data_IF_960472007730
#
_entry.id   IF_960472007730
#
_cell.length_a   1.000
_cell.length_b   1.000
_cell.length_c   1.000
_cell.angle_alpha   90.00
_cell.angle_beta   90.00
_cell.angle_gamma   90.00
#
_symmetry.space_group_name_H-M   'P 1'
#
loop_
_entity.id
_entity.type
_entity.pdbx_description
1 polymer ?
#
# COMPACT_ATOMS: atom_id res chain seq x y z
N UNK A 1 6.85 13.20 24.07
CA UNK A 1 6.29 12.61 22.78
C UNK A 1 6.48 10.77 23.54
N UNK A 2 5.40 10.34 24.34
CA UNK A 2 5.25 8.82 24.65
C UNK A 2 5.55 8.04 23.00
N UNK A 3 5.94 7.14 23.14
CA UNK A 3 5.97 6.09 22.26
C UNK A 3 5.78 4.93 22.28
N UNK A 4 5.51 4.44 23.92
CA UNK A 4 4.97 3.29 23.83
C UNK A 4 3.68 3.28 23.29
N UNK A 5 3.23 1.71 22.90
CA UNK A 5 2.07 1.28 22.32
C UNK A 5 0.81 1.34 24.02
N UNK A 6 -0.30 1.26 23.51
CA UNK A 6 -1.25 1.07 24.30
C UNK A 6 -1.19 -0.84 24.31
N UNK A 7 -1.64 -1.43 25.47
CA UNK A 7 -2.40 -2.64 25.78
C UNK A 7 -2.59 -2.65 25.01
N UNK A 8 -4.38 -2.31 24.36
CA UNK A 8 -4.88 -2.40 23.17
C UNK A 8 -4.17 -2.62 21.91
N UNK A 9 -3.69 -1.54 21.68
CA UNK A 9 -2.45 -1.77 20.14
C UNK A 9 -1.79 -2.98 20.47
N UNK A 10 -0.55 -3.04 21.52
CA UNK A 10 0.04 -3.92 21.62
C UNK A 10 -0.64 -5.51 21.37
N UNK A 11 -1.81 -5.84 21.91
CA UNK A 11 -3.06 -6.51 21.99
C UNK A 11 -2.98 -6.93 20.33
N UNK A 12 -3.29 -6.05 19.63
CA UNK A 12 -4.32 -5.86 18.42
C UNK A 12 -2.87 -6.29 17.08
N UNK A 13 -1.88 -5.32 17.43
CA UNK A 13 -0.75 -5.61 16.55
C UNK A 13 -0.21 -7.52 16.78
N UNK A 14 -0.32 -7.56 17.84
CA UNK A 14 0.09 -9.35 18.02
C UNK A 14 -0.88 -10.18 17.42
N UNK A 15 -2.14 -9.84 16.98
CA UNK A 15 -3.17 -10.84 16.62
C UNK A 15 -3.03 -10.57 15.01
N UNK A 16 -2.26 -9.20 14.45
CA UNK A 16 -2.27 -8.93 13.15
C UNK A 16 -0.69 -10.21 12.95
N UNK A 17 0.18 -9.55 13.66
CA UNK A 17 1.20 -11.05 13.38
C UNK A 17 1.19 -11.83 13.54
N UNK A 18 0.63 -12.54 14.23
CA UNK A 18 0.10 -14.17 13.85
C UNK A 18 -0.83 -14.58 12.93
N UNK A 19 -1.75 -13.66 12.28
CA UNK A 19 -2.42 -13.85 11.39
C UNK A 19 -1.32 -13.94 9.73
N UNK A 20 -0.92 -12.78 10.02
CA UNK A 20 0.27 -12.43 9.05
C UNK A 20 1.49 -13.16 8.71
N UNK A 21 1.25 -13.97 10.20
CA UNK A 21 2.63 -14.62 9.72
C UNK A 21 3.30 -15.77 8.54
N UNK A 22 4.90 -15.62 8.60
CA UNK A 22 5.18 -16.05 7.19
C UNK A 22 4.81 -16.88 6.81
N UNK A 23 4.20 -16.67 5.83
CA UNK A 23 4.03 -17.86 4.25
C UNK A 23 5.18 -18.17 4.30
N UNK A 24 5.03 -19.51 3.90
CA UNK A 24 6.26 -20.27 3.14
C UNK A 24 6.35 -19.95 1.81
N UNK A 25 7.98 -19.80 1.34
CA UNK A 25 8.45 -19.64 0.12
C UNK A 25 7.61 -19.50 -1.36
N UNK A 26 6.98 -20.81 -1.03
CA UNK A 26 6.30 -21.85 -2.03
C UNK A 26 5.05 -21.43 -2.15
N UNK A 27 4.18 -21.41 -1.15
CA UNK A 27 2.83 -20.97 -1.17
C UNK A 27 2.43 -19.66 -1.15
N UNK A 28 3.84 -18.61 -1.08
CA UNK A 28 4.05 -17.28 -1.52
C UNK A 28 3.93 -17.31 -2.78
N UNK A 29 5.31 -18.23 -3.64
CA UNK A 29 4.98 -18.52 -5.05
C UNK A 29 3.49 -18.77 -5.79
N UNK A 30 2.78 -19.84 -5.23
CA UNK A 30 1.74 -20.15 -5.24
C UNK A 30 0.93 -18.98 -5.60
N UNK A 31 0.56 -18.13 -4.42
CA UNK A 31 -0.54 -16.97 -4.01
C UNK A 31 0.32 -16.09 -5.80
N UNK A 32 1.40 -15.40 -5.76
CA UNK A 32 2.34 -14.80 -7.01
C UNK A 32 1.77 -15.17 -8.39
N UNK A 33 1.54 -16.58 -8.39
CA UNK A 33 1.21 -17.39 -9.82
C UNK A 33 -0.48 -17.59 -9.83
N UNK A 34 -1.30 -17.45 -8.85
CA UNK A 34 -2.56 -17.35 -8.75
C UNK A 34 -3.15 -16.33 -10.09
N UNK A 35 -4.04 -16.99 -10.85
CA UNK A 35 -4.80 -16.26 -11.55
C UNK A 35 -4.91 -14.52 -11.84
N UNK A 36 -5.95 -14.43 -10.24
CA UNK A 36 -6.01 -12.70 -10.18
C UNK A 36 -4.87 -12.39 -8.82
N UNK A 37 -3.82 -13.54 -8.90
CA UNK A 37 -2.80 -12.73 -7.79
C UNK A 37 -3.10 -12.71 -6.47
N UNK A 38 -4.39 -12.89 -5.61
CA UNK A 38 -4.44 -13.33 -4.68
C UNK A 38 -6.23 -14.11 -4.50
N UNK A 39 -5.95 -14.70 -3.12
CA UNK A 39 -6.86 -15.65 -2.48
C UNK A 39 -7.57 -15.08 -1.74
N UNK A 40 -9.14 -15.13 -2.34
CA UNK A 40 -10.10 -14.59 -1.78
C UNK A 40 -10.53 -14.98 -0.58
N UNK A 41 -10.29 -16.08 -0.39
CA UNK A 41 -10.16 -16.63 1.42
C UNK A 41 -9.69 -15.99 2.16
N UNK A 42 -8.71 -15.63 2.08
CA UNK A 42 -7.67 -15.23 2.87
C UNK A 42 -7.60 -13.73 3.14
N UNK A 43 -8.62 -13.39 2.08
CA UNK A 43 -9.00 -11.46 2.05
C UNK A 43 -10.06 -11.81 2.93
N UNK A 44 -10.98 -12.49 3.14
CA UNK A 44 -12.30 -12.57 3.91
C UNK A 44 -11.83 -13.05 5.68
N UNK A 45 -11.21 -13.85 5.53
CA UNK A 45 -9.88 -13.86 6.56
C UNK A 45 -9.61 -12.64 7.29
N UNK A 46 -8.87 -11.95 6.54
CA UNK A 46 -8.26 -10.50 7.36
C UNK A 46 -9.72 -9.61 7.06
N UNK A 47 -10.50 -9.59 6.70
CA UNK A 47 -11.38 -9.08 7.01
C UNK A 47 -12.17 -9.35 8.39
N UNK A 48 -12.72 -10.41 8.31
CA UNK A 48 -13.44 -11.32 9.86
C UNK A 48 -11.96 -10.58 10.81
N UNK A 49 -11.04 -10.47 10.99
CA UNK A 49 -9.72 -10.10 11.86
C UNK A 49 -10.07 -8.35 11.94
N UNK A 50 -11.01 -7.55 11.09
CA UNK A 50 -11.06 -6.38 11.18
C UNK A 50 -10.37 -5.25 11.00
N UNK A 51 -9.08 -5.96 10.18
CA UNK A 51 -8.40 -5.19 9.42
C UNK A 51 -8.93 -4.22 8.12
N UNK A 52 -9.68 -4.50 7.55
CA UNK A 52 -10.53 -3.08 7.06
C UNK A 52 -11.57 -2.06 7.81
N UNK A 53 -12.36 -2.88 8.44
CA UNK A 53 -12.82 -2.45 9.73
C UNK A 53 -12.16 -1.31 9.86
N UNK A 54 -10.99 -1.13 10.73
CA UNK A 54 -10.28 -0.10 11.40
C UNK A 54 -9.97 0.69 10.61
N UNK A 55 -10.39 0.95 8.76
CA UNK A 55 -9.80 2.44 8.62
C UNK A 55 -10.85 3.42 8.68
N UNK A 56 -12.39 2.75 8.66
CA UNK A 56 -13.41 3.64 8.70
C UNK A 56 -14.03 4.01 10.36
N UNK A 57 -14.75 4.92 10.49
CA UNK A 57 -15.21 5.69 11.65
C UNK A 57 -16.27 4.26 11.77
N UNK A 58 -16.83 4.21 13.79
CA UNK A 58 -17.50 3.46 13.88
C UNK A 58 -19.42 3.65 13.38
N UNK A 59 -19.04 4.89 13.68
CA UNK A 59 -20.67 5.39 12.97
C UNK A 59 -21.17 5.07 11.27
N UNK A 60 -19.94 4.53 10.70
CA UNK A 60 -19.95 4.10 9.16
C UNK A 60 -19.79 2.50 9.25
N UNK A 61 -19.79 2.21 10.50
CA UNK A 61 -19.32 0.72 10.71
C UNK A 61 -18.42 0.04 10.60
N UNK A 62 -17.23 1.13 11.26
CA UNK A 62 -15.83 0.20 10.98
C UNK A 62 -15.56 0.49 12.72
N UNK A 63 -14.05 0.48 12.82
CA UNK A 63 -13.55 0.58 14.36
C UNK A 63 -12.73 1.50 14.41
N UNK A 64 -13.07 2.30 13.72
CA UNK A 64 -12.16 3.92 14.24
C UNK A 64 -10.95 4.16 14.41
N UNK A 65 -10.00 3.45 13.58
CA UNK A 65 -8.78 3.60 13.91
C UNK A 65 -7.64 4.60 13.69
N UNK A 66 -6.90 5.20 14.45
CA UNK A 66 -6.05 6.21 14.30
C UNK A 66 -5.09 6.31 13.10
N UNK A 67 -4.14 6.86 12.66
CA UNK A 67 -3.21 6.98 11.81
C UNK A 67 -2.32 6.20 12.13
N UNK A 68 -1.91 6.12 13.79
CA UNK A 68 -0.96 5.41 14.25
C UNK A 68 -1.26 3.79 14.10
N UNK A 69 -2.41 3.77 14.47
CA UNK A 69 -2.94 1.93 14.42
C UNK A 69 -3.28 1.68 13.20
N UNK A 70 -3.73 2.33 12.30
CA UNK A 70 -3.47 1.49 10.84
C UNK A 70 -2.43 1.40 10.36
N UNK A 71 -1.35 2.74 10.82
CA UNK A 71 0.30 2.46 10.24
C UNK A 71 1.17 0.92 11.15
N UNK A 72 0.42 0.74 12.48
CA UNK A 72 0.99 -0.38 12.88
C UNK A 72 0.40 -1.75 12.54
N UNK A 73 -0.63 -1.89 12.02
CA UNK A 73 -0.94 -2.80 11.35
C UNK A 73 -0.23 -2.90 10.19
N UNK A 74 0.10 -1.99 9.32
CA UNK A 74 0.84 -1.61 7.73
C UNK A 74 1.90 -2.12 8.04
N UNK A 75 2.84 -1.62 8.97
CA UNK A 75 4.05 -2.20 9.50
C UNK A 75 4.42 -3.52 10.13
N UNK A 76 3.09 -4.43 10.75
CA UNK A 76 3.26 -5.65 11.28
C UNK A 76 2.97 -6.34 10.24
N UNK A 77 2.27 -6.11 8.59
CA UNK A 77 1.64 -6.89 7.71
C UNK A 77 3.22 -6.80 6.83
N UNK A 78 4.22 -5.85 6.91
CA UNK A 78 5.48 -5.47 6.02
C UNK A 78 6.24 -6.53 7.12
N UNK A 79 6.20 -6.37 8.38
CA UNK A 79 7.43 -7.11 9.34
C UNK A 79 7.47 -9.05 8.55
N UNK A 80 5.81 -8.98 8.74
CA UNK A 80 5.52 -10.50 8.20
C UNK A 80 6.17 -10.76 6.68
N UNK A 81 6.34 -9.74 5.90
CA UNK A 81 6.26 -9.78 4.51
C UNK A 81 5.26 -10.26 3.75
N UNK A 82 4.20 -10.13 4.13
CA UNK A 82 3.48 -10.91 3.88
C UNK A 82 2.71 -10.32 2.71
N UNK A 83 1.71 -11.30 1.44
CA UNK A 83 1.02 -11.00 0.43
C UNK A 83 0.02 -9.99 0.20
N UNK A 84 -0.67 -9.97 0.81
CA UNK A 84 -2.09 -9.24 1.62
C UNK A 84 -1.87 -7.76 1.17
N UNK A 85 -2.67 -7.48 -0.17
CA UNK A 85 -2.73 -5.95 -0.61
C UNK A 85 -3.70 -5.23 -0.08
N UNK A 86 -3.79 -5.22 1.90
CA UNK A 86 -4.51 -4.26 2.60
C UNK A 86 -4.95 -3.08 2.27
N UNK A 87 -3.26 -2.24 2.03
CA UNK A 87 -3.51 -0.94 1.73
C UNK A 87 -3.90 -0.34 0.40
N UNK A 88 -3.63 -1.72 -0.65
CA UNK A 88 -4.59 -0.98 -1.95
C UNK A 88 -6.03 -1.21 -2.59
N UNK A 89 -6.46 -2.45 -1.12
CA UNK A 89 -7.85 -2.70 -1.41
C UNK A 89 -8.41 -3.17 -0.25
N UNK A 90 -8.48 -2.46 0.70
CA UNK A 90 -9.13 -2.41 2.19
C UNK A 90 -8.76 -1.19 2.65
N UNK A 91 -8.19 -0.51 3.36
CA UNK A 91 -7.73 1.16 3.68
C UNK A 91 -7.95 2.19 2.79
N UNK A 92 -7.45 2.05 1.76
CA UNK A 92 -7.98 2.68 0.71
C UNK A 92 -9.05 3.12 -0.20
N UNK A 93 -9.60 1.72 -0.20
CA UNK A 93 -11.12 2.12 -0.85
C UNK A 93 -11.85 2.36 0.50
N UNK A 94 -11.86 1.90 1.86
CA UNK A 94 -12.62 2.25 2.92
C UNK A 94 -12.47 3.80 3.04
N UNK A 95 -11.21 3.94 3.37
CA UNK A 95 -11.36 5.65 3.24
C UNK A 95 -12.06 6.66 2.22
N UNK A 96 -11.90 6.10 1.15
CA UNK A 96 -12.61 7.05 -0.03
C UNK A 96 -14.36 6.75 -0.02
N UNK A 97 -14.81 5.20 0.12
CA UNK A 97 -16.19 5.41 0.11
C UNK A 97 -16.51 6.28 1.89
N UNK A 98 -16.34 6.02 2.77
CA UNK A 98 -16.73 6.60 3.65
C UNK A 98 -16.97 8.02 3.80
N UNK A 99 -15.32 8.37 3.12
CA UNK A 99 -15.37 10.45 3.00
C UNK A 99 -15.76 10.70 1.71
N UNK A 100 -16.63 9.46 0.61
CA UNK A 100 -17.10 9.74 -0.51
C UNK A 100 -18.77 10.09 -0.18
N UNK A 101 -19.27 9.32 0.84
CA UNK A 101 -20.77 9.01 1.40
C UNK A 101 -21.11 8.07 0.75
N UNK A 102 -20.86 6.93 0.38
CA UNK A 102 -21.14 5.39 -0.39
C UNK A 102 -21.07 4.35 1.44
N UNK A 103 -22.22 4.54 2.41
CA UNK A 103 -22.27 3.81 2.64
C UNK A 103 -22.66 2.26 2.32
N UNK A 104 -23.49 2.45 1.72
CA UNK A 104 -23.99 0.64 1.41
C UNK A 104 -22.86 -0.30 0.94
N UNK A 105 -22.25 0.86 0.06
CA UNK A 105 -20.60 0.19 -0.59
C UNK A 105 -20.03 -0.15 0.23
N UNK A 106 -19.44 0.70 1.30
CA UNK A 106 -18.61 0.67 2.15
C UNK A 106 -18.62 -0.54 2.98
N UNK A 107 -20.32 -0.88 3.86
CA UNK A 107 -20.18 -2.29 4.14
C UNK A 107 -19.57 -3.38 3.66
N UNK A 108 -20.01 -3.44 2.17
CA UNK A 108 -19.36 -4.70 1.35
C UNK A 108 -17.97 -4.47 1.22
N UNK A 109 -17.37 -3.58 1.33
CA UNK A 109 -15.82 -3.54 1.64
C UNK A 109 -15.40 -3.53 2.76
N UNK A 110 -16.03 -3.40 4.36
CA UNK A 110 -15.58 -3.75 5.17
C UNK A 110 -15.38 -5.27 5.76
N UNK A 111 -17.10 -5.48 5.33
CA UNK A 111 -17.02 -6.82 5.71
C UNK A 111 -16.28 -8.12 4.64
N UNK A 112 -15.36 -7.18 3.13
CA UNK A 112 -14.74 -8.32 2.77
C UNK A 112 -15.17 -9.19 1.46
N UNK A 113 -16.24 -8.72 1.28
CA UNK A 113 -17.17 -9.36 0.36
C UNK A 113 -17.02 -8.62 -0.78
N UNK A 114 -16.97 -7.49 -0.62
CA UNK A 114 -16.56 -6.57 -1.84
C UNK A 114 -15.23 -6.39 -2.07
N UNK A 115 -14.18 -6.40 -2.95
CA UNK A 115 -13.19 -5.96 -2.98
C UNK A 115 -12.97 -4.92 -4.37
N UNK A 116 -12.30 -3.41 -3.77
CA UNK A 116 -12.80 -2.24 -4.45
C UNK A 116 -10.95 -2.17 -4.83
N UNK A 117 -10.87 -1.29 -5.74
CA UNK A 117 -9.78 -0.42 -6.25
C UNK A 117 -9.51 0.75 -6.45
N UNK A 118 -8.73 1.53 -6.69
CA UNK A 118 -8.90 3.03 -7.10
C UNK A 118 -8.34 3.02 -8.33
N UNK A 119 -8.73 3.01 -9.78
CA UNK A 119 -8.24 3.69 -11.08
C UNK A 119 -7.97 5.30 -11.05
N UNK A 120 -6.25 5.44 -10.88
CA UNK A 120 -6.52 7.20 -10.85
C UNK A 120 -5.06 7.54 -11.73
N UNK A 121 -4.51 6.34 -12.36
CA UNK A 121 -3.32 6.83 -13.17
C UNK A 121 -3.67 6.76 -14.41
N UNK A 122 -3.24 7.61 -15.51
CA UNK A 122 -3.36 7.93 -16.90
C UNK A 122 -1.83 7.59 -17.31
N UNK A 123 -1.61 7.06 -18.93
CA UNK A 123 -0.36 7.68 -19.83
C UNK A 123 -0.20 8.53 -19.65
N UNK A 124 1.23 9.02 -19.86
CA UNK A 124 1.79 10.88 -19.90
C UNK A 124 1.64 11.69 -18.48
N UNK A 125 0.75 10.66 -17.37
CA UNK A 125 0.76 11.72 -16.07
C UNK A 125 1.44 10.96 -14.91
N UNK A 126 2.54 11.57 -14.71
CA UNK A 126 3.31 10.91 -13.79
C UNK A 126 2.95 11.34 -11.96
N UNK A 127 2.08 10.19 -11.57
CA UNK A 127 1.58 10.61 -9.74
C UNK A 127 0.08 11.86 -9.88
N UNK A 128 -0.39 11.95 -10.78
CA UNK A 128 -1.32 12.78 -10.40
C UNK A 128 -2.74 11.77 -10.75
N UNK A 129 -3.59 12.52 -9.32
CA UNK A 129 -4.76 12.02 -9.03
C UNK A 129 -6.00 12.56 -10.30
N UNK A 130 -5.74 14.00 -10.65
CA UNK A 130 -6.30 14.90 -11.41
C UNK A 130 -6.50 14.06 -12.90
N UNK A 131 -7.50 13.49 -13.25
CA UNK A 131 -7.55 13.07 -14.89
C UNK A 131 -7.66 14.09 -15.67
N UNK A 132 -6.86 13.84 -16.61
CA UNK A 132 -6.90 14.60 -18.25
C UNK A 132 -7.79 13.74 -19.35
N UNK A 133 -7.42 12.39 -19.22
CA UNK A 133 -8.33 11.22 -20.22
C UNK A 133 -9.46 10.82 -20.30
N UNK A 134 -9.55 10.77 -18.86
CA UNK A 134 -10.74 9.84 -18.63
C UNK A 134 -11.88 10.80 -18.00
N UNK A 135 -12.98 11.18 -19.24
CA UNK A 135 -14.09 12.14 -18.64
C UNK A 135 -15.46 11.02 -18.18
N UNK A 136 -16.28 12.21 -17.09
CA UNK A 136 -17.73 11.60 -17.28
C UNK A 136 -18.68 12.53 -17.77
N UNK A 137 -19.56 12.38 -18.31
CA UNK A 137 -20.74 12.82 -19.33
C UNK A 137 -21.83 12.89 -18.51
N UNK A 138 -22.93 13.51 -18.25
CA UNK A 138 -24.43 13.59 -17.76
C UNK A 138 -24.76 13.39 -19.17
N UNK A 139 -25.60 12.53 -19.12
CA UNK A 139 -26.30 12.62 -20.66
C UNK A 139 -27.40 11.78 -20.13
N UNK A 140 -28.32 11.13 -21.33
CA UNK A 140 -29.77 10.60 -21.57
C UNK A 140 -29.83 9.34 -20.95
N UNK A 141 -28.36 8.45 -21.28
CA UNK A 141 -28.07 7.11 -20.38
C UNK A 141 -27.73 7.36 -19.36
N UNK A 142 -27.98 8.39 -18.45
CA UNK A 142 -27.65 8.69 -16.96
C UNK A 142 -25.96 9.39 -17.23
N UNK A 143 -25.00 9.15 -16.06
CA UNK A 143 -23.85 9.47 -15.99
C UNK A 143 -22.40 8.11 -16.53
N UNK A 144 -21.93 8.92 -17.78
CA UNK A 144 -20.82 7.44 -18.19
C UNK A 144 -19.46 8.12 -17.91
N UNK A 145 -18.57 7.13 -18.34
CA UNK A 145 -17.36 7.54 -18.20
C UNK A 145 -16.54 6.88 -19.26
N UNK A 146 -15.74 7.74 -19.99
CA UNK A 146 -14.74 7.46 -21.14
C UNK A 146 -13.26 7.53 -21.21
N UNK A 147 -12.25 7.02 -21.49
CA UNK A 147 -11.00 6.73 -21.56
C UNK A 147 -10.55 5.59 -21.05
N UNK A 148 -9.52 5.98 -20.42
CA UNK A 148 -8.16 4.76 -20.03
C UNK A 148 -7.25 4.91 -18.60
N UNK A 149 -7.45 3.77 -17.89
CA UNK A 149 -6.77 4.30 -16.68
C UNK A 149 -5.62 2.83 -17.16
N UNK A 150 -4.15 3.15 -16.36
CA UNK A 150 -3.09 2.28 -16.48
C UNK A 150 -2.95 2.09 -15.25
N UNK A 151 -2.28 1.25 -14.77
CA UNK A 151 -1.33 0.81 -13.57
C UNK A 151 -2.35 0.68 -12.39
N UNK A 152 -3.64 0.54 -12.55
CA UNK A 152 -4.43 0.30 -11.40
C UNK A 152 -4.16 -1.44 -10.97
N UNK A 153 -4.09 -1.50 -9.72
CA UNK A 153 -3.82 -2.26 -8.73
C UNK A 153 -5.40 -3.14 -8.48
N UNK A 154 -4.75 -4.61 -8.48
CA UNK A 154 -5.59 -5.49 -8.17
C UNK A 154 -6.73 -5.64 -9.18
N UNK A 155 -6.83 -4.88 -10.71
CA UNK A 155 -7.69 -4.73 -11.42
C UNK A 155 -8.27 -6.29 -11.73
N UNK A 156 -7.66 -7.66 -11.75
CA UNK A 156 -8.42 -8.67 -12.06
C UNK A 156 -9.31 -9.29 -10.55
N UNK A 157 -8.96 -8.60 -9.30
CA UNK A 157 -9.34 -8.78 -8.26
C UNK A 157 -10.51 -8.35 -8.15
N UNK A 158 -10.65 -7.16 -8.42
CA UNK A 158 -11.40 -5.69 -8.06
C UNK A 158 -12.72 -6.41 -8.25
N UNK A 159 -14.40 -6.29 -7.57
CA UNK A 159 -15.12 -6.21 -8.00
C UNK A 159 -15.98 -4.36 -8.12
N UNK A 160 -15.48 -3.75 -7.54
CA UNK A 160 -15.33 -2.26 -7.59
C UNK A 160 -14.40 -1.51 -8.01
N UNK A 161 -14.45 -0.63 -9.03
CA UNK A 161 -13.42 0.20 -9.35
C UNK A 161 -13.70 1.62 -9.04
N UNK A 162 -13.25 2.39 -7.95
CA UNK A 162 -13.43 3.88 -7.75
C UNK A 162 -12.49 4.74 -8.87
N UNK A 163 -13.20 5.52 -9.81
CA UNK A 163 -12.37 5.67 -11.25
C UNK A 163 -12.29 7.24 -10.88
N UNK A 164 -11.05 7.98 -10.83
CA UNK A 164 -10.91 9.61 -11.08
C UNK A 164 -11.38 9.63 -12.40
N UNK A 165 -12.14 10.35 -12.32
CA UNK A 165 -12.55 11.08 -13.87
C UNK A 165 -13.07 12.44 -14.02
N UNK A 166 -12.65 13.66 -14.96
CA UNK A 166 -13.30 14.66 -15.69
C UNK A 166 -14.79 15.17 -15.10
N UNK A 167 -15.17 15.85 -15.04
CA UNK A 167 -16.72 15.97 -14.96
C UNK A 167 -16.87 17.43 -14.59
N UNK A 168 -16.74 18.30 -16.28
CA UNK A 168 -17.08 19.13 -16.24
C UNK A 168 -16.17 20.48 -15.80
N UNK A 169 -14.68 19.78 -15.79
CA UNK A 169 -13.39 20.49 -15.89
C UNK A 169 -12.62 20.46 -14.37
N UNK A 170 -13.97 19.37 -13.24
CA UNK A 170 -13.46 19.16 -11.85
C UNK A 170 -13.13 17.92 -12.04
N UNK A 171 -12.15 17.47 -10.88
CA UNK A 171 -11.83 15.82 -10.53
C UNK A 171 -13.04 15.20 -9.78
N UNK A 172 -13.70 14.15 -9.72
CA UNK A 172 -14.61 13.79 -9.34
C UNK A 172 -14.02 12.26 -9.52
N UNK A 173 -14.78 11.53 -8.45
CA UNK A 173 -15.10 9.61 -8.12
C UNK A 173 -16.13 9.21 -8.53
N UNK A 174 -16.04 7.85 -9.01
CA UNK A 174 -17.18 7.35 -9.35
C UNK A 174 -17.39 5.89 -9.39
N UNK A 175 -18.26 5.63 -8.98
CA UNK A 175 -18.10 4.05 -8.56
C UNK A 175 -18.55 3.33 -9.87
N UNK A 176 -17.71 2.08 -10.61
CA UNK A 176 -18.25 1.39 -11.57
C UNK A 176 -17.80 -0.04 -11.01
N UNK A 177 -18.91 -1.00 -11.54
CA UNK A 177 -18.84 -1.86 -11.45
C UNK A 177 -18.02 -2.89 -12.26
N UNK A 178 -17.09 -4.04 -11.56
CA UNK A 178 -16.22 -4.98 -12.39
C UNK A 178 -17.04 -5.37 -14.11
N UNK A 179 -18.11 -5.71 -13.82
CA UNK A 179 -18.92 -6.25 -15.19
C UNK A 179 -19.77 -5.30 -15.82
N UNK A 180 -19.16 -3.91 -15.34
CA UNK A 180 -20.39 -2.74 -16.34
C UNK A 180 -20.17 -2.93 -17.53
N UNK A 181 -21.11 -2.67 -18.43
CA UNK A 181 -20.77 -2.81 -19.76
C UNK A 181 -20.37 -1.44 -20.67
N UNK A 182 -19.07 -1.83 -21.57
CA UNK A 182 -18.32 -1.11 -22.05
C UNK A 182 -17.00 -0.76 -21.43
N UNK A 183 -17.01 -1.80 -19.94
CA UNK A 183 -15.04 -1.70 -19.02
C UNK A 183 -14.37 -2.94 -19.78
N UNK A 184 -13.58 -2.47 -20.39
CA UNK A 184 -12.64 -3.80 -20.58
C UNK A 184 -11.44 -3.84 -19.48
N UNK A 185 -10.81 -4.83 -19.13
CA UNK A 185 -9.61 -4.67 -18.07
C UNK A 185 -8.88 -5.70 -19.03
N UNK A 186 -7.79 -5.65 -18.72
CA UNK A 186 -6.06 -6.38 -19.39
C UNK A 186 -5.69 -5.88 -18.13
N UNK A 187 -5.52 -7.44 -17.30
CA UNK A 187 -4.58 -7.25 -16.26
C UNK A 187 -3.27 -7.84 -16.78
N UNK A 188 -2.25 -7.88 -15.73
CA UNK A 188 -0.76 -8.15 -16.09
C UNK A 188 -0.19 -8.04 -14.85
N UNK A 189 0.64 -8.66 -14.43
CA UNK A 189 1.63 -8.86 -13.22
C UNK A 189 2.91 -7.95 -12.91
N UNK A 190 3.06 -7.67 -11.71
CA UNK A 190 3.76 -6.74 -11.24
C UNK A 190 5.17 -7.48 -10.67
N UNK A 191 6.41 -6.70 -11.07
CA UNK A 191 7.62 -7.41 -10.75
C UNK A 191 7.45 -8.54 -9.07
N UNK A 192 6.90 -7.83 -8.26
CA UNK A 192 6.70 -8.56 -6.28
C UNK A 192 5.64 -9.92 -6.70
N UNK A 193 4.38 -9.84 -7.55
CA UNK A 193 3.80 -10.91 -8.38
C UNK A 193 2.54 -10.25 -8.09
N UNK A 194 2.02 -9.46 -7.76
CA UNK A 194 0.64 -8.64 -7.54
C UNK A 194 0.12 -8.44 -9.14
N UNK A 195 -1.18 -7.80 -9.19
CA UNK A 195 -1.44 -7.58 -10.18
C UNK A 195 -1.53 -5.97 -10.17
N UNK A 196 -1.53 -5.81 -10.98
CA UNK A 196 -2.38 -4.36 -12.26
C UNK A 196 -2.96 -4.63 -13.20
N UNK A 197 -3.73 -3.58 -13.61
CA UNK A 197 -4.31 -3.64 -15.41
C UNK A 197 -4.68 -2.17 -15.90
N UNK A 198 -4.49 -2.74 -17.11
CA UNK A 198 -5.42 -1.42 -18.29
C UNK A 198 -6.76 -1.51 -17.95
N UNK A 199 -7.25 -0.42 -17.75
CA UNK A 199 -9.10 -0.19 -18.19
C UNK A 199 -9.01 0.47 -18.97
N UNK A 200 -9.81 0.21 -20.27
CA UNK A 200 -10.59 1.41 -21.06
C UNK A 200 -12.12 0.93 -20.81
N UNK A 201 -12.56 2.80 -20.98
CA UNK A 201 -14.30 2.77 -20.56
C UNK A 201 -14.72 3.19 -21.59
N UNK A 202 -15.48 3.13 -22.25
CA UNK A 202 -16.46 3.25 -23.25
C UNK A 202 -18.05 3.91 -23.40
N UNK A 203 -18.36 4.75 -22.96
CA UNK A 203 -19.64 5.29 -22.66
C UNK A 203 -20.05 4.17 -21.04
N UNK A 204 -18.81 3.24 -20.42
CA UNK A 204 -19.29 2.69 -18.83
C UNK A 204 -19.83 3.61 -18.20
N UNK A 205 -21.43 3.09 -17.51
CA UNK A 205 -22.39 3.68 -16.50
C UNK A 205 -20.87 3.31 -15.50
N UNK A 206 -21.30 4.55 -14.51
CA UNK A 206 -21.26 4.70 -13.22
C UNK A 206 -22.40 4.39 -12.79
N UNK A 207 -22.42 3.68 -11.25
CA UNK A 207 -23.29 3.33 -9.91
C UNK A 207 -23.29 4.64 -9.15
N UNK A 208 -22.65 5.09 -9.32
CA UNK A 208 -22.47 6.76 -8.16
C UNK A 208 -21.43 7.20 -8.32
N UNK A 209 -21.74 8.78 -8.27
CA UNK A 209 -20.80 9.66 -8.06
C UNK A 209 -19.87 9.89 -6.17
N UNK A 210 -19.34 10.28 -5.86
CA UNK A 210 -18.69 10.31 -4.85
C UNK A 210 -18.41 11.49 -4.33
N UNK A 211 -19.03 11.85 -3.29
CA UNK A 211 -18.66 13.33 -2.40
C UNK A 211 -17.51 13.50 -2.07
N UNK A 212 -16.63 13.84 -3.13
CA UNK A 212 -15.14 13.86 -2.52
C UNK A 212 -14.56 15.14 -3.63
N UNK A 213 -14.12 15.71 -3.11
CA UNK A 213 -13.31 16.80 -3.74
C UNK A 213 -12.12 16.69 -4.30
N UNK A 214 -11.39 17.53 -5.07
CA UNK A 214 -9.39 17.38 -5.32
C UNK A 214 -9.06 17.20 -4.03
N UNK A 215 -9.49 18.41 -3.31
CA UNK A 215 -8.42 18.52 -1.81
C UNK A 215 -8.93 16.88 -1.07
N UNK A 216 -9.87 16.49 -0.58
CA UNK A 216 -10.09 15.36 0.13
C UNK A 216 -9.52 13.83 -0.91
N UNK A 217 -9.43 13.96 -2.02
CA UNK A 217 -8.15 12.93 -2.74
C UNK A 217 -6.73 13.13 -2.54
N UNK A 218 -6.84 13.94 -2.20
CA UNK A 218 -4.93 14.72 -1.97
C UNK A 218 -4.63 14.01 -0.93
N UNK A 219 -5.80 14.62 -0.04
CA UNK A 219 -5.60 13.90 1.88
C UNK A 219 -5.69 13.00 1.65
N UNK A 220 -6.31 12.12 1.33
CA UNK A 220 -6.13 10.36 1.41
C UNK A 220 -5.28 9.85 0.68
N UNK A 221 -4.69 10.42 -0.38
CA UNK A 221 -3.11 9.91 -0.76
C UNK A 221 -2.24 10.26 -0.26
N UNK A 222 -1.83 11.01 0.78
CA UNK A 222 -1.06 11.59 1.35
C UNK A 222 -1.01 10.67 2.90
N UNK A 223 -2.50 9.84 3.69
CA UNK A 223 -2.63 9.10 3.97
C UNK A 223 -1.98 7.91 3.65
N UNK A 224 -2.70 7.35 2.68
CA UNK A 224 -1.93 6.05 2.09
C UNK A 224 0.04 6.22 2.03
N UNK A 225 0.14 7.32 1.51
CA UNK A 225 2.08 7.55 1.97
C UNK A 225 2.41 7.23 2.95
N UNK A 226 1.51 7.40 4.22
CA UNK A 226 2.07 7.50 5.82
C UNK A 226 2.12 5.74 5.63
N UNK A 227 0.84 5.00 5.02
CA UNK A 227 0.87 3.47 5.18
C UNK A 227 1.26 2.67 4.73
N UNK A 228 2.04 3.04 3.52
CA UNK A 228 2.93 2.20 2.83
C UNK A 228 4.36 2.79 3.04
N UNK A 229 4.55 3.71 3.88
CA UNK A 229 6.25 3.98 4.83
C UNK A 229 6.25 2.83 5.74
N UNK A 230 5.00 2.85 6.68
CA UNK A 230 4.96 1.89 7.77
C UNK A 230 5.08 0.41 7.34
N UNK A 231 4.62 0.17 5.86
CA UNK A 231 5.14 -1.19 5.63
C UNK A 231 5.94 -1.33 4.77
N UNK A 232 6.55 -0.69 4.62
CA UNK A 232 8.35 -0.68 4.08
C UNK A 232 9.29 -0.32 5.09
N UNK A 233 8.87 -0.13 6.64
CA UNK A 233 9.16 0.03 7.93
C UNK A 233 9.21 -1.06 8.04
N UNK A 234 8.31 -1.95 8.37
CA UNK A 234 7.76 -3.52 8.13
C UNK A 234 8.66 -3.84 7.71
N UNK A 235 8.66 -4.14 6.53
CA UNK A 235 9.99 -5.13 5.28
C UNK A 235 11.43 -4.57 5.51
N UNK A 236 12.00 -3.78 6.20
CA UNK A 236 12.99 -3.04 6.46
C UNK A 236 13.77 -4.02 7.66
N UNK A 237 12.93 -3.73 8.87
CA UNK A 237 12.87 -4.84 10.11
C UNK A 237 13.07 -6.41 9.39
N UNK A 238 12.30 -6.67 9.21
CA UNK A 238 12.16 -8.10 8.22
C UNK A 238 13.79 -8.57 7.43
N UNK A 239 14.14 -8.01 6.62
CA UNK A 239 14.93 -8.06 5.45
C UNK A 239 16.24 -8.31 6.65
N UNK A 240 16.36 -7.09 7.95
CA UNK A 240 17.53 -7.30 8.58
C UNK A 240 17.45 -8.05 9.14
N UNK A 241 16.26 -8.68 10.04
CA UNK A 241 16.08 -9.68 10.90
C UNK A 241 16.47 -11.18 10.14
N UNK A 242 16.22 -11.60 8.84
CA UNK A 242 16.66 -12.43 8.12
C UNK A 242 17.77 -12.68 7.63
N UNK A 243 18.66 -11.36 7.06
CA UNK A 243 19.89 -11.34 7.05
C UNK A 243 21.22 -11.35 8.16
N UNK A 244 20.53 -10.99 9.33
CA UNK A 244 21.17 -11.02 10.15
C UNK A 244 21.40 -12.67 10.54
N UNK A 245 19.92 -13.24 10.81
CA UNK A 245 20.18 -15.40 10.58
C UNK A 245 21.01 -15.67 9.80
N UNK A 246 20.92 -15.05 8.51
CA UNK A 246 21.57 -15.83 7.27
C UNK A 246 23.07 -15.67 7.70
N UNK A 247 23.93 -14.63 8.28
CA UNK A 247 25.41 -14.28 8.05
C UNK A 247 25.79 -14.30 8.98
N UNK A 248 25.21 -14.99 10.19
CA UNK A 248 25.57 -16.02 11.04
C UNK A 248 25.51 -17.45 11.00
N UNK A 249 24.99 -17.75 10.34
CA UNK A 249 24.55 -19.23 9.99
C UNK A 249 25.49 -19.84 8.21
N UNK A 250 25.90 -19.15 7.94
CA UNK A 250 26.41 -19.02 6.11
C UNK A 250 28.16 -19.11 6.69
N UNK A 251 28.54 -19.95 6.09
CA UNK A 251 30.14 -20.39 5.81
C UNK A 251 30.76 -20.18 4.87
N UNK A 252 32.01 -19.00 4.78
CA UNK A 252 32.72 -19.47 3.69
C UNK A 252 34.10 -18.80 4.27
N UNK A 253 35.33 -19.22 3.15
CA UNK A 253 36.91 -19.63 4.04
C UNK A 253 36.61 -19.80 5.28
N UNK A 254 36.33 -20.94 6.46
CA UNK A 254 36.39 -21.47 7.04
C UNK A 254 35.69 -21.12 8.35
N UNK A 255 35.02 -19.97 8.52
CA UNK A 255 34.05 -19.20 9.49
C UNK A 255 32.76 -18.36 8.54
N UNK A 256 31.36 -18.13 9.85
CA UNK A 256 30.84 -17.74 9.75
C UNK A 256 31.08 -16.26 8.57
N UNK A 257 30.08 -15.56 7.58
CA UNK A 257 30.52 -14.23 6.93
C UNK A 257 29.97 -13.49 7.66
N UNK A 258 29.12 -13.74 8.95
CA UNK A 258 29.26 -12.16 9.69
C UNK A 258 30.01 -11.92 10.66
N UNK A 259 31.49 -12.06 10.54
CA UNK A 259 32.54 -12.51 10.97
C UNK A 259 33.64 -11.19 10.48
N UNK A 260 33.10 -11.68 9.39
CA UNK A 260 34.01 -10.03 8.34
C UNK A 260 33.50 -8.76 8.87
N UNK A 261 34.33 -7.86 9.10
CA UNK A 261 33.93 -6.73 9.44
C UNK A 261 33.33 -5.95 8.08
N UNK A 262 33.53 -5.94 7.34
CA UNK A 262 33.42 -5.49 5.96
C UNK A 262 31.34 -5.49 6.37
N UNK A 263 31.00 -6.72 6.40
CA UNK A 263 30.07 -7.04 6.69
C UNK A 263 28.99 -6.72 7.81
N UNK A 264 29.83 -6.45 9.13
CA UNK A 264 29.81 -5.83 10.02
C UNK A 264 29.00 -4.90 10.07
N UNK A 265 29.80 -3.58 9.47
CA UNK A 265 29.56 -2.15 9.13
C UNK A 265 28.59 -1.74 8.20
N UNK A 266 28.35 -2.98 7.01
CA UNK A 266 26.95 -3.02 6.19
C UNK A 266 25.70 -3.02 7.22
N UNK A 267 26.01 -4.20 8.20
CA UNK A 267 24.64 -4.69 8.94
C UNK A 267 24.12 -3.11 9.95
N UNK A 268 25.18 -2.44 10.44
CA UNK A 268 25.08 -1.55 11.75
C UNK A 268 24.89 -0.32 10.75
N UNK A 269 24.88 -0.07 9.92
CA UNK A 269 24.18 0.77 8.59
C UNK A 269 22.52 0.61 8.53
N UNK A 270 22.51 -0.54 7.87
CA UNK A 270 21.74 -1.05 7.80
C UNK A 270 20.20 -0.88 9.26
N UNK A 271 21.08 -1.48 9.78
CA UNK A 271 20.24 -1.26 12.05
C UNK A 271 19.87 0.60 11.81
N UNK A 272 20.94 1.36 11.79
CA UNK A 272 21.04 3.05 11.80
C UNK A 272 19.65 3.49 11.31
N UNK A 273 19.37 2.83 10.10
CA UNK A 273 18.61 3.29 9.26
C UNK A 273 17.30 3.04 9.07
N UNK A 274 17.29 1.39 9.78
CA UNK A 274 15.88 1.16 10.44
C UNK A 274 15.62 2.07 11.76
N UNK A 275 16.60 2.37 12.39
CA UNK A 275 15.70 2.89 13.76
C UNK A 275 15.35 4.40 13.37
N UNK A 276 16.08 4.84 12.73
CA UNK A 276 15.81 6.13 11.91
C UNK A 276 14.42 5.93 11.02
N UNK A 277 14.16 5.32 10.15
CA UNK A 277 12.70 5.51 9.42
C UNK A 277 11.49 5.04 10.65
N UNK A 278 11.90 4.02 11.54
CA UNK A 278 10.73 3.64 12.51
C UNK A 278 10.62 5.33 13.20
N UNK A 279 11.53 6.14 13.35
CA UNK A 279 11.28 7.40 14.88
C UNK A 279 10.78 8.19 13.08
N UNK A 280 10.62 8.57 12.26
CA UNK A 280 10.42 8.97 11.10
C UNK A 280 8.87 8.70 10.94
N UNK A 281 8.64 7.43 10.80
CA UNK A 281 7.29 7.03 10.78
C UNK A 281 6.44 7.44 11.77
N UNK A 282 6.58 7.17 12.89
CA UNK A 282 6.10 7.39 14.11
C UNK A 282 5.84 8.75 14.64
N UNK A 283 6.48 10.07 14.36
CA UNK A 283 6.70 11.65 13.94
C UNK A 283 5.66 11.55 13.33
N UNK A 284 5.62 11.03 12.15
CA UNK A 284 4.88 11.48 11.14
C UNK A 284 3.32 10.91 11.61
N UNK A 285 2.91 9.99 12.29
CA UNK A 285 1.79 9.24 12.54
C UNK A 285 0.89 10.31 13.77
N UNK A 286 2.05 10.70 14.52
CA UNK A 286 1.49 11.44 15.42
C UNK A 286 1.71 12.84 15.87
N UNK A 287 1.67 13.30 14.36
CA UNK A 287 1.30 14.78 13.57
C UNK A 287 -0.14 15.05 14.19
N UNK A 288 0.03 16.31 14.10
CA UNK A 288 -1.28 16.98 14.71
C UNK A 288 -2.54 17.00 13.80
N UNK A 289 -3.38 16.14 13.99
CA UNK A 289 -4.84 16.02 13.33
C UNK A 289 -5.60 17.38 12.38
N UNK A 290 -5.02 18.29 13.43
CA UNK A 290 -6.21 19.55 13.08
C UNK A 290 -5.31 20.54 12.21
N UNK A 291 -3.94 19.92 11.58
CA UNK A 291 -3.11 20.94 11.01
C UNK A 291 -3.01 20.09 9.21
N UNK A 292 -3.65 20.18 8.47
CA UNK A 292 -3.42 19.48 7.41
C UNK A 292 -1.91 19.54 6.39
N UNK A 293 -1.86 20.77 6.38
CA UNK A 293 -0.69 21.19 5.65
C UNK A 293 0.69 20.62 6.56
N UNK A 294 0.84 20.91 7.87
CA UNK A 294 1.44 20.15 8.32
C UNK A 294 1.62 17.99 8.24
N UNK A 295 0.78 17.48 8.82
CA UNK A 295 0.43 16.43 7.98
C UNK A 295 0.66 16.06 6.82
N UNK A 296 0.49 16.34 5.65
CA UNK A 296 1.23 16.39 4.75
C UNK A 296 2.23 16.23 4.25
N UNK A 297 3.05 17.33 4.62
CA UNK A 297 4.33 17.74 4.74
C UNK A 297 5.11 16.47 5.65
N UNK A 298 4.75 16.09 7.02
CA UNK A 298 5.35 14.82 8.03
C UNK A 298 5.29 13.71 7.18
N UNK A 299 4.00 13.51 6.01
CA UNK A 299 4.14 12.33 5.70
C UNK A 299 4.71 12.03 4.21
N UNK A 300 4.65 13.66 3.74
CA UNK A 300 5.80 13.65 2.74
C UNK A 300 7.51 13.42 2.55
N UNK A 301 7.98 14.15 3.50
CA UNK A 301 9.28 13.76 4.29
C UNK A 301 9.43 12.61 4.77
N UNK A 302 8.55 11.88 5.63
CA UNK A 302 8.33 10.30 6.26
C UNK A 302 8.63 9.63 5.31
N UNK A 303 7.71 9.28 4.04
CA UNK A 303 7.71 8.87 3.07
C UNK A 303 8.88 8.95 2.12
N UNK A 304 9.27 10.00 1.72
CA UNK A 304 10.64 9.93 1.45
C UNK A 304 11.96 9.27 1.85
N UNK A 305 12.03 9.58 3.33
CA UNK A 305 13.26 9.29 4.11
C UNK A 305 13.14 7.91 4.04
N UNK A 306 12.01 7.22 4.42
CA UNK A 306 11.85 5.73 4.49
C UNK A 306 12.06 4.86 3.40
N UNK A 307 11.63 5.17 2.23
CA UNK A 307 11.74 5.06 1.03
C UNK A 307 13.08 4.51 0.61
N UNK A 308 13.58 5.68 0.43
CA UNK A 308 15.36 5.82 0.10
C UNK A 308 16.25 4.52 1.44
N UNK A 309 15.76 4.98 2.44
CA UNK A 309 16.71 3.99 3.56
C UNK A 309 16.45 2.47 3.56
N UNK A 310 14.52 2.16 3.09
CA UNK A 310 14.59 0.40 3.17
C UNK A 310 14.99 0.29 1.86
N UNK A 311 14.61 0.93 0.43
CA UNK A 311 15.61 0.41 -0.50
C UNK A 311 16.91 0.36 -0.30
N UNK A 312 17.70 1.33 0.00
CA UNK A 312 19.21 0.49 0.97
C UNK A 312 19.25 -0.98 1.20
N UNK A 313 18.61 -0.86 2.48
CA UNK A 313 18.32 -2.04 3.17
C UNK A 313 18.21 -3.15 2.36
N UNK A 314 17.05 -3.29 1.26
CA UNK A 314 16.58 -3.92 0.70
C UNK A 314 18.03 -4.90 -0.39
N UNK A 315 18.38 -3.73 -0.95
CA UNK A 315 19.44 -4.14 -1.59
C UNK A 315 20.89 -4.85 -1.06
N UNK A 316 21.08 -4.41 0.18
CA UNK A 316 22.10 -4.41 1.08
C UNK A 316 21.82 -6.32 1.67
N UNK A 317 20.21 -6.91 1.93
CA UNK A 317 20.00 -7.99 2.28
C UNK A 317 20.27 -8.60 1.10
N UNK A 318 20.25 -8.59 -0.05
CA UNK A 318 20.38 -8.90 -1.30
C UNK A 318 21.29 -9.46 -1.36
N UNK A 319 22.44 -8.11 -1.44
CA UNK A 319 23.94 -8.37 -1.65
C UNK A 319 24.48 -9.54 -0.66
N UNK A 320 24.09 -9.15 0.63
CA UNK A 320 24.85 -10.21 1.65
C UNK A 320 24.47 -11.40 1.32
N UNK A 321 23.15 -11.97 1.02
CA UNK A 321 22.54 -13.40 0.52
C UNK A 321 23.20 -13.92 -0.59
N UNK A 322 24.15 -13.05 -1.33
CA UNK A 322 24.75 -13.09 -2.81
C UNK A 322 23.76 -13.89 -3.97
N UNK A 323 24.01 -14.29 -4.25
CA UNK A 323 23.01 -15.60 -5.37
C UNK A 323 21.95 -15.52 -5.19
N UNK A 324 21.59 -16.08 -3.78
CA UNK A 324 20.48 -16.48 -3.23
C UNK A 324 19.68 -15.66 -3.22
N UNK A 325 20.12 -14.31 -2.82
CA UNK A 325 19.13 -12.87 -2.96
C UNK A 325 18.53 -12.55 -4.04
N UNK A 326 18.74 -12.99 -5.26
CA UNK A 326 18.00 -13.02 -6.27
C UNK A 326 17.15 -14.11 -7.24
N UNK A 327 16.75 -15.30 -5.89
CA UNK A 327 16.05 -15.94 -6.50
C UNK A 327 14.86 -16.42 -5.61
N UNK A 328 13.80 -16.78 -6.19
CA UNK A 328 12.70 -17.10 -5.59
C UNK A 328 12.65 -18.52 -4.51
N UNK A 329 14.43 -19.01 -3.75
CA UNK A 329 14.67 -19.70 -2.68
C UNK A 329 14.48 -19.19 -1.06
N UNK A 330 14.54 -17.84 -1.52
CA UNK A 330 14.70 -17.10 -0.19
C UNK A 330 13.58 -15.84 -0.23
N UNK A 331 12.82 -15.81 0.99
CA UNK A 331 11.57 -14.41 1.00
C UNK A 331 12.46 -13.43 0.69
N UNK A 332 13.76 -12.59 0.66
CA UNK A 332 14.40 -11.51 1.12
C UNK A 332 14.61 -11.27 -0.85
N UNK A 333 14.33 -11.86 -1.95
CA UNK A 333 14.20 -11.00 -3.45
C UNK A 333 12.47 -10.79 -3.82
N UNK A 334 11.67 -11.12 -2.84
CA UNK A 334 10.10 -11.05 -2.21
C UNK A 334 10.04 -9.41 -1.82
N UNK A 335 10.51 -9.41 -0.94
CA UNK A 335 10.18 -8.45 0.47
C UNK A 335 10.88 -7.08 -0.40
N UNK A 336 12.15 -7.33 -1.55
CA UNK A 336 12.96 -6.25 -2.04
C UNK A 336 12.00 -6.09 -3.03
N UNK A 337 10.79 -6.33 -4.12
CA UNK A 337 9.75 -7.02 -5.13
C UNK A 337 8.93 -5.66 -4.31
N UNK A 338 8.20 -5.96 -3.09
CA UNK A 338 6.99 -5.31 -2.70
C UNK A 338 7.86 -3.96 -1.93
N UNK A 339 8.90 -3.39 -1.91
CA UNK A 339 9.26 -1.89 -1.74
C UNK A 339 9.46 -1.22 -2.47
N UNK A 340 9.70 -1.70 -4.16
CA UNK A 340 10.22 -1.29 -4.77
C UNK A 340 8.69 -1.30 -5.14
N UNK A 341 7.58 -1.82 -5.23
CA UNK A 341 6.29 -1.06 -5.34
C UNK A 341 5.39 -0.53 -4.67
N UNK A 342 5.67 -0.32 -3.31
CA UNK A 342 5.62 0.49 -2.54
C UNK A 342 5.97 2.24 -2.40
N UNK A 343 7.45 1.79 -2.29
CA UNK A 343 8.03 3.20 -2.90
C UNK A 343 7.66 4.04 -4.26
N UNK A 344 6.57 3.58 -4.67
CA UNK A 344 5.74 4.62 -6.31
C UNK A 344 4.52 4.25 -5.56
N UNK A 345 3.87 4.19 -4.96
CA UNK A 345 2.65 3.99 -4.73
C UNK A 345 2.49 5.53 -4.09
N UNK A 346 1.38 6.32 -4.60
CA UNK A 346 1.33 7.89 -4.90
C UNK A 346 2.83 8.75 -4.90
N UNK A 347 3.42 7.96 -5.22
CA UNK A 347 4.40 9.18 -5.83
C UNK A 347 6.33 8.24 -5.57
N UNK A 348 6.87 8.71 -5.99
CA UNK A 348 8.50 8.40 -5.69
C UNK A 348 8.80 9.34 -4.75
N UNK A 349 10.17 8.97 -4.38
CA UNK A 349 11.50 9.87 -3.61
C UNK A 349 11.43 10.93 -4.03
N UNK A 350 11.41 11.48 -5.46
CA UNK A 350 11.79 12.39 -6.19
C UNK A 350 10.67 13.64 -6.17
N UNK A 351 9.14 12.97 -6.12
CA UNK A 351 8.22 13.36 -6.46
C UNK A 351 7.30 13.98 -4.91
N UNK A 352 7.72 13.16 -4.06
CA UNK A 352 7.05 13.64 -2.74
C UNK A 352 8.10 14.34 -2.07
N UNK A 353 9.58 14.24 -1.95
CA UNK A 353 10.78 15.50 -1.97
C UNK A 353 10.29 17.11 -2.49
N UNK A 354 9.66 16.82 -3.94
CA UNK A 354 9.28 17.77 -4.06
C UNK A 354 8.21 18.89 -3.67
N UNK A 355 6.92 17.47 -2.99
CA UNK A 355 5.98 18.26 -2.29
C UNK A 355 6.31 18.45 -0.95
N UNK A 356 7.22 18.03 -0.15
CA UNK A 356 7.97 18.48 0.67
C UNK A 356 8.43 19.54 1.00
N UNK A 357 9.10 19.89 0.06
CA UNK A 357 9.87 21.22 -0.20
C UNK A 357 8.63 22.54 -0.61
N UNK A 358 7.92 22.01 -1.08
CA UNK A 358 7.11 23.18 -1.58
C UNK A 358 5.64 23.87 -0.49
N UNK A 359 6.07 22.76 0.62
CA UNK A 359 4.99 22.90 1.82
C UNK A 359 5.72 23.02 2.80
N UNK A 360 7.14 23.88 2.65
CA UNK A 360 8.28 24.08 3.99
C UNK A 360 7.61 25.74 3.15
#
# INVERSE_FOLDING_TARGET
>A
MNFDLSEEQEMFVSSVERFAAPVDVEARRRLRLSPNGYDRARWQQLAELGLVALAAGEDAGGMGGSPLDLALVAEAIGKANAPDPLLEHGILPALLLERGGAGEVLEGVLSGETIATLAWTERGQRYSLHPKGMKAETGADGLTLSGEKTMVMGAALADLFIVTAELDGETACFLVPGDAPGLEVRAYRLADGSIAGELKLTRTPASAQLSLDAEALDAIAAEMRLYAAAEMVGLGQRLLDDTLAYVKEREQFGVAIGSFQALQHRLVDCYAREEQSRSMLYRAALADRADTAARQRATAGAKAFIAENVDHIAREAVQMHGGMGITDELAIGHALKRVLVLARLFGDVDTVLAEYALAA
#
